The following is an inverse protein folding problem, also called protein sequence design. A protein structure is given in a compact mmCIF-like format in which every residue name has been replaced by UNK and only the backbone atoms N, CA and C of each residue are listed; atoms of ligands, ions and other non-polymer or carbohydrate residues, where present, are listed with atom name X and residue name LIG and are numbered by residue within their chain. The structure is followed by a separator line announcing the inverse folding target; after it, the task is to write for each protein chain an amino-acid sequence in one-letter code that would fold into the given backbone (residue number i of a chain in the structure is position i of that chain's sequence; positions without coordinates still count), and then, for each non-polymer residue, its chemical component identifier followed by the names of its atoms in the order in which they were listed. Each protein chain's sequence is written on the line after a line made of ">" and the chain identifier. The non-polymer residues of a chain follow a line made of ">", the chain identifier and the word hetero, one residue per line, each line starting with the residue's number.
data_IF_660535395663
#
_entry.id   IF_660535395663
#
_cell.length_a   1.000
_cell.length_b   1.000
_cell.length_c   1.000
_cell.angle_alpha   90.00
_cell.angle_beta   90.00
_cell.angle_gamma   90.00
#
_symmetry.space_group_name_H-M   'P 1'
#
loop_
_entity.id
_entity.type
_entity.pdbx_description
1 polymer ?
#
# COMPACT_ATOMS: atom_id res chain seq x y z
N UNK A 1 -29.12 36.33 -19.76
CA UNK A 1 -28.13 36.17 -19.21
C UNK A 1 -28.20 35.94 -17.56
N UNK A 2 -29.31 35.91 -16.89
CA UNK A 2 -29.82 35.88 -15.70
C UNK A 2 -29.76 34.69 -14.87
N UNK A 3 -29.35 33.58 -15.42
CA UNK A 3 -29.88 32.22 -14.85
C UNK A 3 -28.70 31.68 -14.13
N UNK A 4 -27.23 32.12 -14.15
CA UNK A 4 -26.07 31.53 -14.23
C UNK A 4 -25.69 31.98 -12.29
N UNK A 5 -26.51 33.41 -12.06
CA UNK A 5 -26.12 33.69 -10.72
C UNK A 5 -27.02 32.62 -9.53
N UNK A 6 -27.81 32.23 -9.71
CA UNK A 6 -28.86 31.03 -9.07
C UNK A 6 -28.03 29.93 -8.37
N UNK A 7 -26.79 28.88 -9.05
CA UNK A 7 -26.42 27.80 -8.75
C UNK A 7 -25.60 28.36 -7.26
N UNK A 8 -25.10 29.28 -6.95
CA UNK A 8 -24.31 29.72 -6.43
C UNK A 8 -25.48 29.44 -4.57
N UNK A 9 -26.47 29.73 -4.73
CA UNK A 9 -27.19 30.04 -3.47
C UNK A 9 -28.42 28.84 -3.07
N UNK A 10 -28.16 27.56 -4.22
CA UNK A 10 -29.01 26.70 -3.72
C UNK A 10 -27.94 25.56 -3.13
N UNK A 11 -27.45 25.61 -2.45
CA UNK A 11 -27.01 24.25 -1.65
C UNK A 11 -27.27 22.95 -2.04
N UNK A 12 -27.00 22.86 -3.49
CA UNK A 12 -26.44 21.46 -4.14
C UNK A 12 -25.78 20.87 -3.52
N UNK A 13 -26.04 19.82 -1.94
CA UNK A 13 -25.44 18.34 -1.27
C UNK A 13 -25.00 17.88 -2.30
N UNK A 14 -23.54 18.28 -2.15
CA UNK A 14 -22.68 17.19 -2.87
C UNK A 14 -22.91 15.83 -2.35
N UNK A 15 -23.32 14.93 -3.44
CA UNK A 15 -23.06 13.45 -2.63
C UNK A 15 -21.50 13.17 -2.37
N UNK A 16 -21.86 12.82 -0.71
CA UNK A 16 -21.28 12.35 -0.41
C UNK A 16 -20.19 10.80 -0.78
N UNK A 17 -19.67 10.83 -1.95
CA UNK A 17 -18.67 10.48 -2.26
C UNK A 17 -17.65 9.90 -0.89
N UNK A 18 -17.10 8.70 -1.23
CA UNK A 18 -16.19 8.10 -0.35
C UNK A 18 -14.85 9.09 -0.30
N UNK A 19 -14.86 10.30 -0.29
CA UNK A 19 -14.06 11.45 0.01
C UNK A 19 -13.11 10.92 1.18
N UNK A 20 -12.14 11.45 1.05
CA UNK A 20 -11.30 10.50 2.52
C UNK A 20 -11.30 12.20 3.51
N UNK A 21 -12.22 11.88 4.56
CA UNK A 21 -12.42 13.01 4.86
C UNK A 21 -11.39 12.51 6.55
N UNK A 22 -10.32 13.29 6.27
CA UNK A 22 -9.20 12.96 7.74
C UNK A 22 -10.03 13.56 8.91
N UNK A 23 -9.50 12.97 9.90
CA UNK A 23 -10.40 13.15 11.21
C UNK A 23 -9.50 13.90 11.88
N UNK A 24 -9.35 15.04 12.07
CA UNK A 24 -8.20 15.59 13.46
C UNK A 24 -8.01 14.75 14.67
N UNK A 25 -6.67 14.33 14.07
CA UNK A 25 -5.71 13.33 14.97
C UNK A 25 -5.96 11.89 14.69
N UNK A 26 -6.26 11.86 13.49
CA UNK A 26 -6.36 10.54 12.85
C UNK A 26 -4.45 10.15 13.12
N UNK A 27 -3.82 10.48 12.88
CA UNK A 27 -2.28 9.99 12.70
C UNK A 27 -1.93 10.85 14.32
N UNK A 28 -1.75 9.53 14.94
CA UNK A 28 -1.20 9.92 16.60
C UNK A 28 0.48 9.53 16.46
N UNK A 29 1.09 9.99 17.31
CA UNK A 29 2.36 9.14 17.41
C UNK A 29 2.33 8.05 17.70
N UNK A 30 1.29 7.32 18.92
CA UNK A 30 1.27 5.98 18.85
C UNK A 30 1.02 4.78 17.81
N UNK A 31 0.20 5.62 16.76
CA UNK A 31 -0.43 4.71 15.55
C UNK A 31 1.19 4.71 14.68
N UNK A 32 1.60 5.75 14.64
CA UNK A 32 2.89 5.92 13.92
C UNK A 32 3.75 4.59 13.80
N UNK A 33 3.95 5.09 15.45
CA UNK A 33 4.69 3.75 16.46
C UNK A 33 4.49 2.55 16.06
N UNK A 34 2.82 2.51 16.35
CA UNK A 34 2.53 0.69 15.84
C UNK A 34 2.75 0.17 14.19
N UNK A 35 2.45 1.16 13.28
CA UNK A 35 3.05 1.45 11.86
C UNK A 35 4.60 1.03 11.70
N UNK A 36 5.61 1.73 12.34
CA UNK A 36 6.74 1.13 11.96
C UNK A 36 7.06 -0.06 12.51
N UNK A 37 6.49 -0.76 14.18
CA UNK A 37 6.72 -1.93 14.48
C UNK A 37 6.29 -2.68 13.44
N UNK A 38 4.92 -2.85 13.25
CA UNK A 38 4.49 -3.66 12.38
C UNK A 38 4.87 -4.01 10.95
N UNK A 39 5.78 -2.36 10.38
CA UNK A 39 6.74 -2.86 9.00
C UNK A 39 8.21 -3.37 9.28
N UNK A 40 8.65 -3.12 10.28
CA UNK A 40 9.94 -4.05 11.40
C UNK A 40 9.58 -4.99 11.13
N UNK A 41 8.92 -5.84 11.63
CA UNK A 41 7.95 -7.47 11.93
C UNK A 41 7.66 -7.78 10.13
N UNK A 42 7.38 -7.14 9.64
CA UNK A 42 6.67 -7.89 8.33
C UNK A 42 7.99 -7.81 7.56
N UNK A 43 9.06 -7.05 7.30
CA UNK A 43 10.30 -6.97 7.00
C UNK A 43 10.99 -7.92 7.00
N UNK A 44 11.76 -8.51 8.61
CA UNK A 44 12.14 -9.50 9.17
C UNK A 44 11.52 -11.04 8.84
N UNK A 45 9.91 -11.20 8.00
CA UNK A 45 9.74 -11.91 7.63
C UNK A 45 9.68 -12.78 5.86
N UNK A 46 10.88 -11.97 5.59
CA UNK A 46 11.30 -11.64 3.91
C UNK A 46 11.67 -13.07 4.11
N UNK A 47 11.55 -14.20 3.07
CA UNK A 47 12.55 -15.12 2.75
C UNK A 47 13.71 -14.62 1.90
N UNK A 48 14.64 -15.61 1.81
CA UNK A 48 15.99 -15.56 0.81
C UNK A 48 15.67 -15.40 -0.48
N UNK A 49 14.51 -15.98 -1.05
CA UNK A 49 14.22 -15.13 -2.28
C UNK A 49 13.38 -14.43 -2.82
N UNK A 50 13.11 -13.45 -1.47
CA UNK A 50 12.31 -12.28 -1.75
C UNK A 50 11.06 -12.60 -1.12
N UNK A 51 10.23 -13.62 -1.18
CA UNK A 51 8.89 -14.17 -1.61
C UNK A 51 8.70 -14.02 0.39
N UNK A 52 7.54 -13.31 0.69
CA UNK A 52 6.96 -13.76 2.13
C UNK A 52 5.19 -14.73 1.89
N UNK A 53 5.23 -15.34 3.55
CA UNK A 53 4.62 -16.52 3.35
C UNK A 53 5.16 -17.48 3.75
N UNK A 54 4.40 -18.18 4.88
CA UNK A 54 5.20 -19.31 5.57
C UNK A 54 4.19 -20.90 5.87
N UNK A 55 4.67 -21.64 6.32
CA UNK A 55 4.09 -22.81 5.66
C UNK A 55 3.65 -23.31 4.58
N UNK A 56 2.67 -23.69 4.34
CA UNK A 56 1.64 -24.21 3.26
C UNK A 56 1.38 -23.16 2.06
N UNK A 57 1.84 -21.46 2.87
CA UNK A 57 1.70 -20.25 2.24
C UNK A 57 3.10 -19.72 1.57
N UNK A 58 4.11 -20.72 2.27
CA UNK A 58 5.04 -20.13 1.45
C UNK A 58 5.44 -19.92 0.22
N UNK A 59 6.13 -19.32 -0.32
CA UNK A 59 6.64 -18.52 -1.80
C UNK A 59 5.28 -18.02 -2.51
N UNK A 60 4.04 -17.69 -1.98
CA UNK A 60 2.97 -17.11 -2.31
C UNK A 60 2.84 -16.24 -2.59
N UNK A 61 2.39 -15.79 -4.33
CA UNK A 61 2.21 -14.89 -5.05
C UNK A 61 1.76 -13.30 -4.57
N UNK A 62 0.51 -14.12 -4.13
CA UNK A 62 -0.59 -12.68 -3.36
C UNK A 62 -0.08 -11.99 -2.38
N UNK A 63 0.41 -13.36 -1.03
CA UNK A 63 1.00 -12.37 0.11
C UNK A 63 2.42 -11.33 -0.42
N UNK A 64 3.03 -11.96 -1.48
CA UNK A 64 4.37 -11.20 -1.35
C UNK A 64 3.87 -9.91 -2.19
N UNK A 65 3.08 -9.98 -3.51
CA UNK A 65 2.37 -8.71 -3.81
C UNK A 65 1.85 -7.75 -2.76
N UNK A 66 0.97 -8.25 -1.63
CA UNK A 66 0.48 -7.56 -0.58
C UNK A 66 1.28 -6.43 0.68
N UNK A 67 2.82 -7.86 0.85
CA UNK A 67 4.21 -7.34 1.53
C UNK A 67 4.53 -6.00 0.78
N UNK A 68 4.94 -6.06 -0.39
CA UNK A 68 5.42 -5.08 -0.90
C UNK A 68 4.72 -4.10 -0.96
N UNK A 69 3.24 -4.32 -1.29
CA UNK A 69 2.61 -2.91 -1.51
C UNK A 69 2.03 -2.14 0.21
N UNK A 70 2.56 -2.57 1.17
CA UNK A 70 2.28 -1.96 2.25
C UNK A 70 3.60 -1.64 2.64
N UNK A 71 4.68 -2.12 2.46
CA UNK A 71 5.89 -1.14 2.70
C UNK A 71 6.38 -0.78 1.59
N UNK A 72 5.87 -0.46 0.23
CA UNK A 72 5.44 0.44 -0.40
C UNK A 72 4.96 2.08 0.04
N UNK A 73 3.41 1.61 0.30
CA UNK A 73 2.69 2.55 1.30
C UNK A 73 3.54 3.85 2.04
N UNK A 74 4.35 3.07 2.81
CA UNK A 74 4.99 3.96 3.75
C UNK A 74 6.14 4.79 3.39
N UNK A 75 6.23 4.44 1.97
CA UNK A 75 7.45 5.30 0.75
C UNK A 75 8.48 4.88 0.65
N UNK A 76 8.24 3.45 0.80
CA UNK A 76 9.56 2.61 0.44
C UNK A 76 9.89 1.83 -1.06
N UNK A 77 10.58 2.52 -2.07
CA UNK A 77 10.26 1.97 -3.02
C UNK A 77 11.63 1.12 -3.90
N UNK A 78 11.38 0.46 -4.96
CA UNK A 78 12.05 -0.77 -5.08
C UNK A 78 13.64 -0.34 -5.36
N UNK A 79 14.67 -0.80 -4.77
CA UNK A 79 15.74 0.19 -5.51
C UNK A 79 16.52 1.57 -5.19
N UNK A 80 15.22 1.84 -4.23
CA UNK A 80 15.98 3.39 -3.18
C UNK A 80 15.64 3.15 -1.47
N UNK A 81 16.48 3.86 -0.84
CA UNK A 81 15.85 4.15 0.12
C UNK A 81 16.42 2.97 1.65
N UNK A 82 16.16 2.69 2.75
CA UNK A 82 16.84 2.01 3.15
C UNK A 82 16.08 0.18 3.26
N UNK A 83 14.90 0.43 2.43
CA UNK A 83 14.36 -0.96 2.60
C UNK A 83 14.18 -1.09 1.28
N UNK A 84 14.85 -0.21 0.30
CA UNK A 84 14.39 -0.38 -1.14
C UNK A 84 15.00 -1.88 -1.95
N UNK A 85 15.74 -2.52 -1.20
CA UNK A 85 16.04 -4.07 -1.18
C UNK A 85 15.07 -4.80 -1.15
N UNK A 86 14.64 -5.04 -0.08
CA UNK A 86 13.28 -5.72 0.43
C UNK A 86 12.25 -5.62 -0.28
N UNK A 87 11.68 -4.32 -1.02
CA UNK A 87 10.79 -4.23 -2.15
C UNK A 87 11.19 -4.58 -3.54
N UNK A 88 12.50 -4.49 -3.81
CA UNK A 88 12.98 -5.30 -5.27
C UNK A 88 12.94 -6.89 -5.28
N UNK A 89 13.21 -7.35 -4.14
CA UNK A 89 13.38 -8.89 -4.16
C UNK A 89 11.93 -9.28 -4.21
N UNK A 90 10.96 -8.73 -3.48
CA UNK A 90 9.39 -9.42 -3.73
C UNK A 90 9.20 -8.57 -5.06
N UNK A 91 9.29 -7.83 -5.59
CA UNK A 91 9.02 -7.83 -6.71
C UNK A 91 9.29 -8.49 -7.70
N UNK A 92 10.92 -8.75 -7.82
CA UNK A 92 11.69 -9.82 -8.34
C UNK A 92 10.83 -11.15 -8.46
N UNK A 93 10.79 -11.53 -7.48
CA UNK A 93 9.83 -12.59 -6.70
C UNK A 93 8.71 -12.72 -7.58
N UNK A 94 7.62 -11.92 -7.70
CA UNK A 94 6.41 -11.88 -8.56
C UNK A 94 6.26 -12.06 -9.77
N UNK A 95 7.85 -10.90 -10.29
CA UNK A 95 7.45 -10.61 -11.45
C UNK A 95 8.21 -12.24 -12.08
N UNK A 96 9.11 -13.10 -11.41
CA UNK A 96 9.66 -14.15 -11.65
C UNK A 96 8.17 -15.38 -11.91
N UNK A 97 7.54 -15.05 -10.88
CA UNK A 97 6.31 -16.40 -10.81
C UNK A 97 5.13 -15.92 -12.01
N UNK A 98 5.11 -14.95 -12.49
CA UNK A 98 4.11 -14.12 -13.75
C UNK A 98 4.09 -14.88 -15.25
N UNK A 99 3.38 -15.97 -15.83
CA UNK A 99 3.15 -16.20 -16.82
C UNK A 99 3.50 -15.53 -18.30
N UNK A 100 3.89 -15.52 -19.44
CA UNK A 100 4.09 -15.12 -20.56
C UNK A 100 2.76 -14.37 -20.71
N UNK A 101 1.76 -14.58 -20.54
CA UNK A 101 0.56 -13.60 -20.64
C UNK A 101 -0.30 -12.64 -19.43
N UNK A 102 1.14 -12.41 -18.44
CA UNK A 102 1.04 -11.50 -17.45
C UNK A 102 -0.43 -12.21 -16.58
N UNK A 103 -0.51 -13.74 -16.08
CA UNK A 103 -1.40 -14.36 -14.77
C UNK A 103 -0.65 -14.34 -14.01
N UNK A 104 -0.74 -14.31 -12.45
CA UNK A 104 -0.13 -14.68 -11.24
C UNK A 104 -0.68 -15.80 -10.71
#
# INVERSE_FOLDING_TARGET
>A
MKSLLIACLLGVAQPESAQNNALDNEITPELDAAVARGLAFLISQQNEDGSFGSGRYQRNVAITSLACLAIMADGHIPGRGPQGDVVRKGLEFVLANAAENGLL
#
